data_IF_552171702994
#
_entry.id   IF_552171702994
#
_cell.length_a   1.000
_cell.length_b   1.000
_cell.length_c   1.000
_cell.angle_alpha   90.00
_cell.angle_beta   90.00
_cell.angle_gamma   90.00
#
_symmetry.space_group_name_H-M   'P 1'
#
loop_
_entity.id
_entity.type
_entity.pdbx_description
1 polymer ?
#
# COMPACT_ATOMS: atom_id res chain seq x y z
N UNK A 1 32.57 -14.30 -10.29
CA UNK A 1 31.66 -13.46 -10.41
C UNK A 1 31.05 -12.34 -9.17
N UNK A 2 31.41 -11.10 -10.32
CA UNK A 2 30.22 -10.08 -9.57
C UNK A 2 29.33 -10.21 -8.70
N UNK A 3 28.58 -9.79 -7.60
CA UNK A 3 27.66 -10.52 -6.88
C UNK A 3 26.38 -9.98 -7.71
N UNK A 4 25.69 -11.22 -7.57
CA UNK A 4 23.77 -10.44 -8.01
C UNK A 4 23.73 -8.83 -7.55
N UNK A 5 23.47 -7.87 -7.68
CA UNK A 5 22.56 -6.73 -7.38
C UNK A 5 21.48 -7.09 -6.71
N UNK A 6 21.36 -6.81 -5.59
CA UNK A 6 19.98 -6.68 -4.98
C UNK A 6 18.84 -6.33 -6.30
N UNK A 7 17.58 -6.81 -5.96
CA UNK A 7 16.77 -6.29 -7.01
C UNK A 7 16.28 -4.46 -6.52
N UNK A 8 17.27 -4.00 -7.05
CA UNK A 8 16.68 -2.55 -7.22
C UNK A 8 15.35 -2.30 -8.20
N UNK A 9 14.75 -1.23 -7.43
CA UNK A 9 13.33 -1.20 -8.48
C UNK A 9 13.81 -0.74 -10.16
N UNK A 10 14.53 -1.33 -10.87
CA UNK A 10 15.04 -0.97 -11.94
C UNK A 10 15.84 -2.20 -12.59
N UNK A 11 15.84 -2.31 -13.73
CA UNK A 11 16.96 -3.77 -14.13
C UNK A 11 17.74 -2.47 -15.70
N UNK A 12 18.69 -2.01 -15.76
CA UNK A 12 19.60 -1.17 -16.70
C UNK A 12 20.41 -2.47 -17.62
N UNK A 13 20.27 -2.30 -18.63
CA UNK A 13 20.71 -3.38 -19.58
C UNK A 13 21.73 -2.23 -20.65
N UNK A 14 22.97 -2.71 -20.95
CA UNK A 14 23.75 -2.27 -22.33
C UNK A 14 23.47 -3.46 -23.38
N UNK A 15 22.81 -3.70 -24.24
CA UNK A 15 22.50 -4.55 -25.38
C UNK A 15 23.30 -4.41 -26.10
N UNK A 16 24.47 -5.09 -26.37
CA UNK A 16 25.65 -5.34 -27.38
C UNK A 16 24.99 -6.18 -28.45
N UNK A 17 25.12 -5.77 -29.53
CA UNK A 17 24.62 -6.51 -30.18
C UNK A 17 25.36 -7.76 -31.83
N UNK A 18 25.42 -8.78 -31.58
CA UNK A 18 26.22 -9.86 -32.48
C UNK A 18 26.18 -8.96 -34.56
N UNK A 19 26.11 -8.02 -34.45
CA UNK A 19 25.56 -7.39 -35.76
C UNK A 19 26.52 -6.46 -35.63
N UNK A 20 27.27 -6.36 -37.45
CA UNK A 20 28.19 -5.59 -37.86
C UNK A 20 27.20 -4.22 -37.47
N UNK A 21 27.69 -2.67 -37.64
CA UNK A 21 27.21 -1.30 -37.59
C UNK A 21 26.22 -1.18 -36.52
N UNK A 22 25.79 -1.90 -35.79
CA UNK A 22 24.54 -1.49 -34.70
C UNK A 22 25.08 -0.65 -33.13
N UNK A 23 24.98 0.27 -32.95
CA UNK A 23 25.44 0.63 -31.71
C UNK A 23 24.97 0.32 -30.73
N UNK A 24 25.92 -0.06 -29.33
CA UNK A 24 24.73 -0.26 -28.15
C UNK A 24 23.77 0.08 -27.94
N UNK A 25 22.80 -0.63 -27.34
CA UNK A 25 21.60 0.15 -26.66
C UNK A 25 21.59 0.06 -25.39
N UNK A 26 21.11 1.15 -24.73
CA UNK A 26 20.74 1.09 -23.13
C UNK A 26 19.42 1.01 -23.16
N UNK A 27 18.80 -0.10 -22.27
CA UNK A 27 17.65 -0.15 -22.21
C UNK A 27 17.49 -0.17 -20.73
N UNK A 28 16.26 0.30 -20.12
CA UNK A 28 15.94 0.75 -18.95
C UNK A 28 14.31 0.02 -18.37
N UNK A 29 14.59 -0.79 -17.60
CA UNK A 29 13.10 -1.20 -17.09
C UNK A 29 12.64 -1.34 -15.82
N UNK A 30 11.24 -0.41 -15.82
CA UNK A 30 10.68 0.10 -14.38
C UNK A 30 9.28 -0.62 -14.34
N UNK A 31 9.23 -0.82 -12.79
CA UNK A 31 7.96 -1.01 -12.55
C UNK A 31 7.40 -0.13 -13.03
N UNK A 32 5.02 -0.68 -13.79
CA UNK A 32 4.77 0.29 -14.36
C UNK A 32 4.46 1.51 -13.11
N UNK A 33 3.83 2.30 -13.39
CA UNK A 33 3.27 3.64 -12.46
C UNK A 33 2.00 2.66 -11.69
N UNK A 34 1.80 3.17 -10.56
CA UNK A 34 0.18 3.00 -9.91
C UNK A 34 -0.69 3.60 -10.57
N UNK A 35 -1.97 2.82 -10.39
CA UNK A 35 -3.32 3.30 -11.06
C UNK A 35 -3.94 4.30 -10.00
N UNK A 36 -4.93 4.99 -10.00
CA UNK A 36 -5.58 5.50 -9.24
C UNK A 36 -6.61 4.29 -8.72
N UNK A 37 -6.91 4.83 -7.62
CA UNK A 37 -7.83 3.32 -6.91
C UNK A 37 -7.34 1.75 -6.94
N UNK A 38 -5.73 1.83 -7.50
CA UNK A 38 -5.61 0.39 -7.71
C UNK A 38 -5.22 -0.26 -6.24
N UNK A 39 -5.65 -1.37 -5.76
CA UNK A 39 -5.80 -1.64 -4.41
C UNK A 39 -5.28 -2.96 -4.55
N UNK A 40 -3.94 -3.03 -3.90
CA UNK A 40 -3.00 -3.93 -3.37
C UNK A 40 -2.38 -4.66 -2.47
N UNK A 41 -1.41 -5.48 -1.47
CA UNK A 41 -0.84 -5.51 -0.46
C UNK A 41 0.31 -4.01 -0.79
N UNK A 42 0.52 -3.49 0.34
CA UNK A 42 1.17 -1.85 0.13
C UNK A 42 3.02 -2.59 -0.46
N UNK A 43 3.53 -3.61 0.01
CA UNK A 43 4.55 -4.09 -0.60
C UNK A 43 4.63 -4.29 -1.54
N UNK A 44 3.46 -4.75 -2.54
CA UNK A 44 3.78 -4.53 -3.89
C UNK A 44 3.39 -3.19 -4.86
N UNK A 45 3.38 -2.18 -4.13
CA UNK A 45 3.79 -0.94 -4.46
C UNK A 45 5.11 -0.27 -4.17
N UNK A 46 5.76 -1.26 -3.83
CA UNK A 46 7.39 -0.59 -3.17
C UNK A 46 7.96 -0.46 -5.10
N UNK A 47 8.70 0.57 -5.49
CA UNK A 47 9.48 0.51 -6.25
C UNK A 47 8.51 1.25 -8.01
N UNK A 48 7.40 1.56 -7.13
CA UNK A 48 6.15 1.70 -8.92
C UNK A 48 6.28 2.99 -8.74
N UNK A 49 6.29 4.22 -9.45
CA UNK A 49 5.93 5.46 -9.39
C UNK A 49 4.83 5.68 -9.19
N UNK A 50 5.14 7.28 -8.31
CA UNK A 50 3.20 7.59 -7.91
C UNK A 50 2.42 8.32 -8.35
N UNK A 51 3.20 9.63 -8.80
CA UNK A 51 2.55 10.31 -10.34
C UNK A 51 1.78 11.15 -9.59
N UNK A 52 1.89 11.94 -8.14
CA UNK A 52 0.85 12.77 -7.74
C UNK A 52 -0.26 11.72 -6.45
N UNK A 53 0.08 10.66 -7.03
CA UNK A 53 -0.64 9.65 -5.50
C UNK A 53 -0.13 9.06 -4.41
N UNK A 54 -0.50 8.76 -3.30
CA UNK A 54 -0.49 7.62 -2.04
C UNK A 54 -0.67 6.72 -2.32
N UNK A 55 -0.27 6.03 -1.58
CA UNK A 55 -0.82 4.59 -1.10
C UNK A 55 -1.64 4.94 0.31
N UNK A 56 -2.61 4.66 0.78
CA UNK A 56 -3.26 4.74 1.97
C UNK A 56 -3.42 3.49 2.76
N UNK A 57 -2.89 3.03 3.91
CA UNK A 57 -3.25 1.85 4.32
C UNK A 57 -4.36 1.46 5.24
N UNK A 58 -5.64 0.71 4.68
CA UNK A 58 -6.70 0.01 5.23
C UNK A 58 -6.78 -1.01 6.01
N UNK A 59 -6.82 -1.33 7.19
CA UNK A 59 -6.39 -0.15 8.64
C UNK A 59 -5.48 0.09 8.53
N UNK A 60 -5.29 1.59 9.41
CA UNK A 60 -3.90 2.10 9.69
C UNK A 60 -3.05 0.81 10.04
N UNK A 61 -1.73 1.10 9.88
CA UNK A 61 -0.90 0.50 10.55
C UNK A 61 -0.06 0.56 11.52
N UNK A 62 -0.54 1.30 12.53
CA UNK A 62 -0.37 1.81 13.71
C UNK A 62 -1.83 0.75 14.56
N UNK A 63 -3.06 0.32 13.77
CA UNK A 63 -4.05 -0.52 14.27
C UNK A 63 -3.74 -1.76 14.45
N UNK A 64 -3.05 -1.83 13.40
CA UNK A 64 -2.84 -3.45 12.72
C UNK A 64 -1.63 -3.58 13.85
N UNK A 65 -0.55 -2.78 14.42
CA UNK A 65 0.57 -3.05 15.18
C UNK A 65 0.18 -3.08 16.33
N UNK A 66 -0.74 -2.64 16.86
CA UNK A 66 -1.73 -2.46 18.59
C UNK A 66 -2.35 -3.53 18.73
N UNK A 67 -2.95 -4.45 17.53
CA UNK A 67 -4.08 -5.42 17.94
C UNK A 67 -2.50 -6.52 17.83
N UNK A 68 -1.72 -7.02 16.95
CA UNK A 68 -0.73 -7.85 16.56
C UNK A 68 0.44 -7.79 18.18
N UNK A 69 0.76 -6.39 18.59
CA UNK A 69 1.13 -6.28 19.83
C UNK A 69 0.79 -7.00 21.37
N UNK A 70 -0.77 -7.16 20.90
CA UNK A 70 -1.88 -7.52 22.00
C UNK A 70 -1.76 -9.48 21.84
N UNK A 71 -2.19 -9.73 20.45
CA UNK A 71 -1.79 -11.02 19.95
C UNK A 71 -0.59 -12.03 19.91
N UNK A 72 0.63 -11.01 20.26
CA UNK A 72 1.68 -11.47 20.13
C UNK A 72 2.86 -10.89 21.10
N UNK A 73 2.28 -11.01 22.23
CA UNK A 73 3.14 -9.64 23.32
C UNK A 73 4.60 -10.48 23.29
N UNK A 74 5.02 -11.78 22.79
CA UNK A 74 6.70 -11.88 22.54
C UNK A 74 7.29 -11.72 21.48
N UNK A 75 6.69 -10.84 20.21
CA UNK A 75 7.16 -10.79 19.10
C UNK A 75 8.01 -9.73 19.24
N UNK A 76 9.22 -9.55 18.63
CA UNK A 76 10.01 -8.44 18.54
C UNK A 76 9.66 -7.56 17.83
N UNK A 77 9.83 -6.05 18.27
CA UNK A 77 9.14 -5.00 17.64
C UNK A 77 9.54 -4.60 16.18
N UNK A 78 10.46 -5.29 15.69
CA UNK A 78 11.01 -4.88 14.53
C UNK A 78 10.07 -6.20 13.53
N UNK A 79 9.68 -6.98 13.61
CA UNK A 79 8.70 -8.20 13.21
C UNK A 79 7.42 -7.68 13.62
N UNK A 80 7.18 -6.98 14.34
CA UNK A 80 5.71 -6.05 14.40
C UNK A 80 5.89 -4.96 13.82
N UNK A 81 6.82 -4.06 12.93
CA UNK A 81 7.03 -3.24 12.34
C UNK A 81 6.71 -3.91 11.25
N UNK A 82 7.32 -5.06 10.33
CA UNK A 82 7.15 -5.47 9.58
C UNK A 82 5.83 -6.02 9.26
N UNK A 83 5.18 -6.84 10.02
CA UNK A 83 3.84 -7.25 9.85
C UNK A 83 3.12 -6.34 10.13
N UNK A 84 2.85 -5.14 10.55
CA UNK A 84 2.23 -3.85 10.38
C UNK A 84 1.92 -3.13 9.10
N UNK A 85 2.94 -3.31 8.33
CA UNK A 85 2.94 -3.41 6.41
C UNK A 85 2.51 -3.97 5.73
N UNK A 86 2.05 -5.25 6.17
CA UNK A 86 1.79 -6.28 5.31
C UNK A 86 -0.09 -6.15 5.55
N UNK A 87 -0.16 -4.93 4.92
CA UNK A 87 -1.85 -4.96 5.01
C UNK A 87 -1.85 -4.21 3.60
N UNK A 88 -3.45 -4.26 2.97
CA UNK A 88 -3.87 -3.55 1.86
C UNK A 88 -3.47 -1.98 1.92
N UNK A 89 -3.60 -1.57 0.86
CA UNK A 89 -3.58 0.36 0.30
C UNK A 89 -4.13 0.06 -0.84
N UNK A 90 -4.72 1.51 -0.73
CA UNK A 90 -5.51 1.65 -1.74
C UNK A 90 -4.66 3.22 -2.32
N UNK A 91 -4.47 3.42 -3.88
CA UNK A 91 -3.95 4.22 -4.77
C UNK A 91 -5.29 5.61 -4.59
N UNK A 92 -4.71 6.75 -3.94
CA UNK A 92 -5.38 7.75 -3.76
C UNK A 92 -4.85 9.18 -4.40
N UNK A 93 -5.54 10.02 -4.90
CA UNK A 93 -4.53 11.33 -4.64
C UNK A 93 -3.99 11.86 -3.84
N UNK A 94 -2.35 12.37 -3.75
CA UNK A 94 -2.27 12.71 -2.31
C UNK A 94 -2.72 13.76 -1.72
N UNK A 95 -3.60 14.73 -1.96
CA UNK A 95 -4.60 15.84 -1.35
C UNK A 95 -4.94 15.05 -0.64
N UNK A 96 -6.33 14.37 -1.01
CA UNK A 96 -7.30 13.04 -0.65
C UNK A 96 -6.64 12.44 0.97
N UNK A 97 -5.84 11.76 0.72
CA UNK A 97 -4.65 11.22 1.72
C UNK A 97 -4.21 11.92 2.71
N UNK A 98 -3.56 13.35 2.25
CA UNK A 98 -3.05 14.18 3.11
C UNK A 98 -4.41 15.09 3.84
N UNK A 99 -5.59 15.46 3.58
CA UNK A 99 -6.79 16.18 4.08
C UNK A 99 -7.66 15.46 5.09
N UNK A 100 -7.97 14.59 4.30
CA UNK A 100 -9.24 13.42 4.44
C UNK A 100 -8.41 12.58 5.49
N UNK A 101 -7.86 11.77 4.77
CA UNK A 101 -7.19 10.23 5.95
C UNK A 101 -7.11 10.44 6.91
N UNK A 102 -7.92 10.00 7.73
CA UNK A 102 -7.70 10.03 9.56
C UNK A 102 -6.55 9.34 9.68
N UNK A 103 -5.86 8.78 8.95
CA UNK A 103 -4.35 7.95 9.41
C UNK A 103 -3.46 8.53 8.72
N UNK A 104 -3.02 9.11 7.99
CA UNK A 104 -2.10 10.55 7.42
C UNK A 104 -1.42 10.91 8.80
N UNK A 105 -0.15 10.46 8.45
CA UNK A 105 0.98 11.22 9.49
C UNK A 105 0.91 11.35 10.82
N UNK A 106 -0.05 9.75 10.92
CA UNK A 106 -0.06 9.92 12.71
C UNK A 106 -1.18 10.93 13.37
N UNK A 107 -2.12 10.85 12.30
CA UNK A 107 -3.54 11.89 13.26
C UNK A 107 -4.32 11.32 13.35
N UNK A 108 -3.97 9.86 13.61
CA UNK A 108 -5.00 9.04 14.72
C UNK A 108 -4.89 9.27 16.14
N UNK A 109 -5.85 9.07 16.83
CA UNK A 109 -5.42 9.08 18.75
C UNK A 109 -4.58 8.16 19.31
N UNK A 110 -4.35 7.79 20.08
CA UNK A 110 -4.10 6.44 20.99
C UNK A 110 -5.35 6.16 21.23
N UNK A 111 -6.71 7.01 21.77
CA UNK A 111 -8.12 6.05 21.76
C UNK A 111 -8.47 5.91 20.30
N UNK A 112 -8.53 6.45 19.69
CA UNK A 112 -8.79 5.63 18.10
C UNK A 112 -8.10 4.68 17.33
N UNK A 113 -6.80 4.44 17.67
CA UNK A 113 -5.76 3.23 17.26
C UNK A 113 -6.57 1.99 18.19
N UNK A 114 -6.27 2.20 19.67
CA UNK A 114 -6.86 0.90 20.78
C UNK A 114 -8.25 0.77 20.57
N UNK A 115 -9.00 1.24 20.08
CA UNK A 115 -10.48 0.91 19.48
C UNK A 115 -10.42 0.19 18.26
N UNK A 116 -9.19 0.61 16.74
CA UNK A 116 -9.25 0.31 15.68
C UNK A 116 -8.77 -1.28 15.70
N UNK A 117 -7.59 -1.19 16.81
CA UNK A 117 -7.36 -2.18 16.66
C UNK A 117 -7.59 -3.40 17.74
N UNK A 118 -8.94 -3.27 18.15
CA UNK A 118 -10.24 -4.36 18.83
C UNK A 118 -11.29 -5.10 16.99
N UNK A 119 -10.95 -4.45 16.47
CA UNK A 119 -12.12 -4.38 14.84
C UNK A 119 -10.94 -3.38 14.37
N UNK A 120 -10.54 -4.45 13.66
CA UNK A 120 -9.55 -3.56 12.41
C UNK A 120 -10.51 -4.11 10.60
N UNK A 121 -11.82 -4.98 10.77
CA UNK A 121 -12.63 -4.76 9.94
C UNK A 121 -13.66 -3.94 10.22
N UNK A 122 -14.32 -3.28 11.24
CA UNK A 122 -14.71 -1.89 11.39
C UNK A 122 -13.83 -0.38 11.18
N UNK A 123 -12.53 -0.38 11.05
CA UNK A 123 -11.84 0.10 11.13
C UNK A 123 -11.55 0.71 9.42
N UNK A 124 -11.17 -0.50 8.85
CA UNK A 124 -11.09 -0.38 7.51
C UNK A 124 -12.41 0.44 6.89
N UNK A 125 -13.51 0.22 7.64
CA UNK A 125 -15.46 0.58 7.17
C UNK A 125 -15.23 1.85 7.12
N UNK A 126 -15.06 2.24 8.39
CA UNK A 126 -14.84 4.01 9.07
C UNK A 126 -13.44 4.63 7.85
N UNK A 127 -11.90 4.32 8.03
CA UNK A 127 -11.02 4.46 7.24
C UNK A 127 -11.77 5.08 5.58
N UNK A 128 -12.63 3.92 4.57
CA UNK A 128 -12.59 4.19 3.28
C UNK A 128 -13.86 4.84 3.68
N UNK A 129 -15.17 4.72 4.21
CA UNK A 129 -15.76 5.79 4.29
C UNK A 129 -15.67 7.01 4.31
N UNK A 130 -14.95 7.56 5.03
CA UNK A 130 -14.25 8.74 5.20
C UNK A 130 -13.92 9.46 3.91
N UNK A 131 -13.23 8.77 3.17
CA UNK A 131 -12.38 9.05 1.83
C UNK A 131 -13.42 9.18 1.24
N UNK A 132 -14.54 8.34 0.62
CA UNK A 132 -15.25 7.72 0.03
C UNK A 132 -15.56 9.17 -1.15
N UNK A 133 -16.04 10.20 -0.11
CA UNK A 133 -17.21 11.19 -1.10
C UNK A 133 -16.06 11.76 -1.73
N UNK A 134 -14.56 11.72 -1.46
CA UNK A 134 -13.39 12.84 -2.02
C UNK A 134 -12.86 12.24 -3.37
N UNK A 135 -13.04 10.54 -3.22
CA UNK A 135 -13.04 10.03 -4.27
C UNK A 135 -13.69 10.14 -5.24
N UNK A 136 -14.67 10.24 -5.37
CA UNK A 136 -16.03 10.26 -6.08
C UNK A 136 -15.48 12.10 -7.42
N UNK A 137 -15.40 12.71 -6.48
CA UNK A 137 -14.75 14.10 -6.79
C UNK A 137 -13.50 13.90 -7.92
N UNK A 138 -12.62 13.02 -7.77
CA UNK A 138 -11.39 12.24 -8.75
C UNK A 138 -12.31 11.82 -9.71
N UNK A 139 -13.60 10.98 -10.14
CA UNK A 139 -13.71 10.51 -10.84
C UNK A 139 -14.16 8.67 -10.85
N UNK A 140 -14.13 8.60 -9.51
CA UNK A 140 -14.62 6.89 -8.73
C UNK A 140 -15.91 6.90 -9.08
N UNK A 141 -16.19 5.87 -9.62
CA UNK A 141 -17.62 5.37 -9.81
C UNK A 141 -17.82 4.43 -8.57
N UNK A 142 -19.13 4.53 -8.05
CA UNK A 142 -19.72 3.87 -7.12
C UNK A 142 -19.39 2.23 -6.94
N UNK A 143 -19.34 1.83 -8.40
CA UNK A 143 -18.83 0.50 -8.31
C UNK A 143 -17.19 0.15 -8.16
N UNK A 144 -16.08 1.28 -8.67
CA UNK A 144 -15.91 1.04 -8.59
C UNK A 144 -14.84 0.95 -7.28
N UNK A 145 -15.83 1.75 -6.15
CA UNK A 145 -15.24 2.14 -5.07
C UNK A 145 -15.63 0.87 -4.19
N UNK A 146 -16.75 0.27 -4.38
CA UNK A 146 -17.29 -1.09 -3.36
C UNK A 146 -15.94 -2.20 -3.36
N UNK A 147 -15.58 -2.27 -5.55
CA UNK A 147 -15.19 -3.20 -5.60
C UNK A 147 -13.49 -2.99 -5.05
N UNK A 148 -13.18 -1.87 -5.19
CA UNK A 148 -11.89 -1.60 -4.23
C UNK A 148 -12.00 -2.25 -2.72
N UNK A 149 -13.30 -1.67 -2.16
CA UNK A 149 -13.20 -2.00 -0.55
C UNK A 149 -13.71 -3.42 -0.68
N UNK A 150 -14.35 -4.13 -1.42
CA UNK A 150 -14.28 -5.54 -1.28
C UNK A 150 -12.90 -5.79 -1.37
N UNK A 151 -11.97 -5.47 -2.57
CA UNK A 151 -10.83 -6.54 -2.57
C UNK A 151 -9.66 -5.72 -1.17
N UNK A 152 -10.05 -4.42 -0.39
CA UNK A 152 -9.37 -4.51 0.67
C UNK A 152 -10.04 -5.38 1.81
N UNK A 153 -11.00 -5.80 1.77
CA UNK A 153 -11.48 -6.89 2.86
C UNK A 153 -10.82 -8.23 2.45
N UNK A 154 -11.02 -8.77 0.92
CA UNK A 154 -10.35 -10.20 0.94
C UNK A 154 -8.74 -10.13 1.05
N UNK A 155 -8.08 -8.94 0.88
CA UNK A 155 -6.58 -9.23 0.79
C UNK A 155 -6.28 -9.53 2.74
N UNK A 156 -6.93 -8.44 3.32
CA UNK A 156 -6.49 -8.95 4.85
C UNK A 156 -7.27 -9.64 5.26
N UNK A 157 -8.28 -10.33 5.21
CA UNK A 157 -8.79 -11.56 5.31
C UNK A 157 -7.51 -12.84 4.85
N UNK A 158 -7.04 -12.68 4.04
CA UNK A 158 -6.01 -13.74 3.32
C UNK A 158 -4.73 -13.25 4.56
N UNK A 159 -4.71 -12.39 4.61
CA UNK A 159 -3.39 -11.69 5.30
C UNK A 159 -4.04 -12.12 7.10
N UNK A 160 -4.67 -12.51 7.29
CA UNK A 160 -5.47 -13.30 8.57
C UNK A 160 -5.55 -11.96 9.73
N UNK A 161 -5.97 -11.13 9.34
CA UNK A 161 -6.21 -9.99 10.20
C UNK A 161 -7.56 -9.98 10.96
N UNK A 162 -8.94 -10.26 9.97
CA UNK A 162 -9.95 -10.60 10.42
C UNK A 162 -10.34 -11.96 9.65
N UNK A 163 -11.78 -12.37 9.68
CA UNK A 163 -12.33 -13.16 9.48
C UNK A 163 -13.65 -12.20 8.41
#
# INVERSE_FOLDING_TARGET
SLPMPEEKDFRDYILIFPIPNMPPVYVYLSKPPVKLFEVDLYSNFAGRPRNGTHADHMPSAAAVKENLEKMYPKLKQEKLDNLSKNVAAIIIPAEVHQKLSATYGGRNSPAQIEQDAKDLRAAVDRDFNAIKPALKNYGATEEQLEKAKSKIHELNQEQGLYK
#
